data_IF_574958533957
#
_entry.id   IF_574958533957
#
_cell.length_a   1.000
_cell.length_b   1.000
_cell.length_c   1.000
_cell.angle_alpha   90.00
_cell.angle_beta   90.00
_cell.angle_gamma   90.00
#
_symmetry.space_group_name_H-M   'P 1'
#
loop_
_entity.id
_entity.type
_entity.pdbx_description
1 polymer ?
#
# COMPACT_ATOMS: atom_id res chain seq x y z
N UNK A 1 -17.07 9.30 2.90
CA UNK A 1 -15.24 9.66 2.96
C UNK A 1 -14.97 9.77 1.79
N UNK A 2 -13.87 10.54 1.82
CA UNK A 2 -12.91 10.21 0.52
C UNK A 2 -11.62 9.54 0.25
N UNK A 3 -11.86 9.16 -0.19
CA UNK A 3 -10.83 7.31 0.04
C UNK A 3 -9.77 7.29 -1.46
N UNK A 4 -8.42 7.67 -1.12
CA UNK A 4 -7.17 7.84 -2.29
C UNK A 4 -7.06 6.08 -2.55
N UNK A 5 -6.83 5.42 -3.41
CA UNK A 5 -6.27 3.89 -3.12
C UNK A 5 -5.61 3.87 -4.77
N UNK A 6 -4.38 3.58 -4.24
CA UNK A 6 -3.41 3.13 -5.63
C UNK A 6 -3.24 1.72 -6.22
N UNK A 7 -3.51 1.39 -7.12
CA UNK A 7 -3.23 -0.09 -7.80
C UNK A 7 -4.70 -0.51 -7.90
N UNK A 8 -5.45 0.09 -8.27
CA UNK A 8 -7.25 -0.55 -7.99
C UNK A 8 -7.55 -1.10 -9.53
N UNK A 9 -7.02 -1.78 -11.01
CA UNK A 9 -7.22 -1.83 -11.87
C UNK A 9 -7.27 -3.37 -11.88
N UNK A 10 -6.82 -3.88 -10.52
CA UNK A 10 -6.73 -5.39 -10.53
C UNK A 10 -6.72 -6.25 -8.92
N UNK A 11 -7.19 -7.12 -8.95
CA UNK A 11 -6.26 -7.82 -7.47
C UNK A 11 -7.19 -7.07 -6.19
N UNK A 12 -6.77 -6.96 -5.29
CA UNK A 12 -6.94 -6.58 -3.84
C UNK A 12 -7.60 -4.85 -3.99
N UNK A 13 -7.10 -3.84 -4.86
CA UNK A 13 -6.79 -2.74 -4.90
C UNK A 13 -8.60 -2.32 -5.88
N UNK A 14 -8.62 -3.45 -6.74
CA UNK A 14 -9.64 -3.23 -7.34
C UNK A 14 -11.45 -3.63 -6.52
N UNK A 15 -11.28 -4.72 -5.08
CA UNK A 15 -12.06 -5.11 -4.71
C UNK A 15 -12.25 -3.73 -3.50
N UNK A 16 -11.04 -3.76 -3.02
CA UNK A 16 -11.29 -2.29 -1.82
C UNK A 16 -12.00 -1.33 -2.72
N UNK A 17 -11.94 -0.88 -3.47
CA UNK A 17 -12.33 0.42 -4.21
C UNK A 17 -13.55 -0.21 -4.83
N UNK A 18 -13.83 -1.46 -5.27
CA UNK A 18 -15.88 -1.41 -5.58
C UNK A 18 -16.53 -1.97 -3.92
N UNK A 19 -16.18 -2.73 -3.06
CA UNK A 19 -16.53 -2.47 -1.66
C UNK A 19 -17.32 -1.32 -1.31
N UNK A 20 -15.85 -0.21 -0.89
CA UNK A 20 -15.88 1.16 -0.53
C UNK A 20 -16.76 1.82 -1.69
N UNK A 21 -17.18 1.75 -2.31
CA UNK A 21 -18.02 2.49 -3.39
C UNK A 21 -19.58 1.94 -3.40
N UNK A 22 -19.31 0.66 -2.46
CA UNK A 22 -20.74 0.39 -2.50
C UNK A 22 -21.48 0.37 -1.28
N UNK A 23 -20.85 0.96 -0.25
CA UNK A 23 -21.27 1.41 0.43
C UNK A 23 -20.98 2.79 0.80
N UNK A 24 -21.10 3.63 -0.69
CA UNK A 24 -21.18 5.07 -0.43
C UNK A 24 -19.83 5.90 -0.39
N UNK A 25 -19.17 5.45 -0.34
CA UNK A 25 -17.59 6.26 -0.08
C UNK A 25 -17.11 6.62 -1.61
N UNK A 26 -16.84 8.09 -1.71
CA UNK A 26 -15.99 8.59 -3.02
C UNK A 26 -14.62 8.31 -3.12
N UNK A 27 -14.26 6.80 -3.95
CA UNK A 27 -13.68 6.34 -4.34
C UNK A 27 -12.40 7.45 -5.71
N UNK A 28 -11.31 7.66 -4.77
CA UNK A 28 -10.75 8.24 -5.88
C UNK A 28 -9.62 7.31 -6.64
N UNK A 29 -9.78 6.52 -7.65
CA UNK A 29 -8.67 5.12 -8.60
C UNK A 29 -7.74 5.70 -8.97
N UNK A 30 -6.45 5.38 -8.36
CA UNK A 30 -5.33 5.63 -9.40
C UNK A 30 -4.52 4.71 -9.58
N UNK A 31 -4.27 4.39 -10.84
CA UNK A 31 -2.87 3.86 -11.17
C UNK A 31 -3.03 4.15 -12.99
N UNK A 32 -2.69 3.27 -13.89
CA UNK A 32 -2.62 2.88 -14.97
C UNK A 32 -3.76 2.42 -15.87
N UNK A 33 -5.05 2.54 -15.40
CA UNK A 33 -6.22 1.43 -15.83
C UNK A 33 -7.25 2.86 -16.33
N UNK A 34 -8.22 2.50 -17.53
CA UNK A 34 -8.94 3.86 -17.80
C UNK A 34 -9.90 4.73 -17.20
N UNK A 35 -10.09 3.77 -15.89
CA UNK A 35 -11.43 4.18 -14.60
C UNK A 35 -10.24 4.68 -13.44
N UNK A 36 -9.35 5.07 -13.69
CA UNK A 36 -8.17 5.62 -12.69
C UNK A 36 -8.05 6.90 -13.82
N UNK A 37 -7.52 8.08 -12.35
CA UNK A 37 -6.67 9.00 -12.59
C UNK A 37 -5.19 8.15 -12.57
N UNK A 38 -4.93 8.67 -13.77
CA UNK A 38 -4.01 7.74 -14.42
C UNK A 38 -2.97 8.58 -13.45
N UNK A 39 -1.64 7.63 -13.68
CA UNK A 39 -0.29 8.02 -12.32
C UNK A 39 0.47 6.50 -12.43
N UNK A 40 1.78 6.76 -13.23
CA UNK A 40 2.82 5.93 -13.52
C UNK A 40 3.45 5.99 -12.17
N UNK A 41 3.55 5.14 -11.41
CA UNK A 41 4.20 5.24 -9.67
C UNK A 41 5.84 5.09 -9.95
N UNK A 42 6.24 4.65 -11.43
CA UNK A 42 7.69 4.51 -11.69
C UNK A 42 8.34 6.19 -12.28
N UNK A 43 7.14 7.01 -12.07
CA UNK A 43 7.92 8.23 -12.38
C UNK A 43 7.19 9.38 -11.86
N UNK A 44 8.33 9.81 -10.86
CA UNK A 44 7.51 10.89 -10.17
C UNK A 44 6.92 12.19 -10.49
N UNK A 45 7.07 12.93 -11.42
CA UNK A 45 6.15 13.99 -12.11
C UNK A 45 4.71 13.45 -12.47
N UNK A 46 4.87 12.39 -12.39
CA UNK A 46 3.09 11.59 -12.43
C UNK A 46 2.66 12.08 -11.02
N UNK A 47 3.50 11.54 -10.54
CA UNK A 47 2.81 11.80 -8.40
C UNK A 47 2.75 13.31 -8.75
N UNK A 48 3.32 14.48 -8.74
CA UNK A 48 3.55 15.86 -8.83
C UNK A 48 2.00 16.11 -10.05
N UNK A 49 1.82 15.41 -10.85
CA UNK A 49 0.67 15.76 -11.82
C UNK A 49 -0.90 15.57 -11.07
N UNK A 50 -0.61 14.14 -9.92
CA UNK A 50 -1.35 14.32 -9.10
C UNK A 50 -2.00 15.14 -8.09
N UNK A 51 -1.17 15.76 -7.49
CA UNK A 51 -1.18 16.67 -6.61
C UNK A 51 -1.79 18.00 -7.43
N UNK A 52 -1.24 18.82 -7.93
CA UNK A 52 -2.10 19.51 -8.89
C UNK A 52 -3.27 18.68 -9.25
N UNK A 53 -3.91 18.18 -9.45
CA UNK A 53 -4.94 17.55 -9.75
C UNK A 53 -6.27 17.33 -8.85
N UNK A 54 -5.53 17.28 -7.79
CA UNK A 54 -6.24 16.80 -6.15
C UNK A 54 -6.12 17.77 -5.81
N UNK A 55 -5.51 18.90 -5.72
CA UNK A 55 -5.50 20.07 -4.99
C UNK A 55 -6.82 20.61 -3.91
N UNK A 56 -6.58 20.66 -3.15
CA UNK A 56 -7.51 21.13 -1.88
C UNK A 56 -8.80 19.75 -1.72
N UNK A 57 -8.73 19.08 -2.55
CA UNK A 57 -9.61 17.80 -2.41
C UNK A 57 -9.33 16.79 -0.72
N UNK A 58 -10.30 17.65 0.27
CA UNK A 58 -9.90 16.34 1.36
C UNK A 58 -9.96 14.51 1.42
N UNK A 59 -8.46 13.96 1.54
CA UNK A 59 -8.44 12.67 1.16
C UNK A 59 -8.68 11.97 2.89
N UNK A 60 -9.60 11.29 3.37
CA UNK A 60 -10.27 10.89 4.68
C UNK A 60 -9.08 10.09 5.12
N UNK A 61 -9.23 9.04 3.76
CA UNK A 61 -7.91 7.98 3.82
C UNK A 61 -7.34 7.89 2.68
N UNK A 62 -5.82 7.59 2.67
CA UNK A 62 -5.04 7.56 1.80
C UNK A 62 -4.46 5.66 1.93
N UNK A 63 -4.79 4.85 0.81
CA UNK A 63 -4.43 3.50 0.76
C UNK A 63 -3.63 3.23 -0.66
N UNK A 64 -1.87 3.33 0.13
CA UNK A 64 -1.34 2.90 -0.67
C UNK A 64 -0.77 1.26 -0.87
N UNK A 65 -1.76 0.88 -1.67
CA UNK A 65 -1.83 -0.45 -2.51
C UNK A 65 -1.23 -1.10 -3.04
N UNK A 66 -0.99 -0.30 -4.20
CA UNK A 66 0.49 -0.45 -5.37
C UNK A 66 1.38 -1.34 -5.02
N UNK A 67 1.87 -2.01 -5.69
CA UNK A 67 3.24 -3.09 -5.98
C UNK A 67 3.04 -4.18 -6.91
N UNK A 68 4.57 -4.10 -7.07
CA UNK A 68 5.14 -5.29 -8.04
C UNK A 68 6.37 -6.23 -7.31
N UNK A 69 5.81 -7.54 -8.30
CA UNK A 69 6.65 -8.20 -7.53
C UNK A 69 7.27 -8.83 -8.53
N UNK A 70 8.22 -8.89 -9.06
CA UNK A 70 9.29 -9.60 -10.10
C UNK A 70 10.38 -10.04 -10.39
N UNK A 71 11.01 -10.46 -9.15
CA UNK A 71 12.10 -11.19 -8.87
C UNK A 71 12.04 -12.33 -8.67
N UNK A 72 10.34 -12.99 -8.88
CA UNK A 72 9.87 -14.51 -8.22
C UNK A 72 11.12 -15.66 -9.03
N UNK A 73 11.65 -16.47 -8.44
CA UNK A 73 11.92 -17.36 -9.36
C UNK A 73 13.67 -16.90 -9.62
N UNK A 74 13.84 -15.80 -8.83
CA UNK A 74 15.33 -15.61 -9.63
C UNK A 74 16.37 -15.96 -9.17
N UNK A 75 17.14 -17.00 -9.89
CA UNK A 75 19.08 -17.57 -9.63
C UNK A 75 19.59 -16.77 -8.58
N UNK A 76 20.05 -17.38 -7.46
CA UNK A 76 21.20 -16.49 -6.86
C UNK A 76 22.59 -16.04 -7.10
N UNK A 77 22.54 -16.76 -7.95
CA UNK A 77 24.00 -16.48 -8.72
C UNK A 77 24.52 -15.64 -10.15
N UNK A 78 22.92 -15.68 -10.58
CA UNK A 78 22.86 -15.04 -12.20
C UNK A 78 21.48 -14.45 -11.95
N UNK A 79 20.82 -14.05 -10.90
CA UNK A 79 19.40 -13.44 -11.13
C UNK A 79 19.49 -11.95 -10.51
N UNK A 80 18.45 -11.55 -9.87
CA UNK A 80 18.25 -9.95 -9.28
C UNK A 80 19.40 -8.86 -9.66
N UNK A 81 19.36 -8.23 -11.39
CA UNK A 81 19.87 -7.62 -12.14
C UNK A 81 19.39 -6.47 -11.10
N UNK A 82 20.15 -5.28 -11.13
CA UNK A 82 19.77 -3.84 -10.98
C UNK A 82 18.96 -3.02 -11.11
N UNK A 83 18.28 -3.35 -12.38
CA UNK A 83 16.97 -2.96 -12.80
C UNK A 83 16.18 -3.53 -12.11
N UNK A 84 16.15 -5.01 -11.82
CA UNK A 84 14.82 -5.24 -10.91
C UNK A 84 14.75 -4.55 -9.49
N UNK A 85 16.01 -4.38 -9.19
CA UNK A 85 16.15 -3.22 -8.08
C UNK A 85 15.46 -2.00 -7.99
N UNK A 86 16.11 -1.30 -8.58
CA UNK A 86 15.77 -0.41 -9.19
C UNK A 86 14.47 -0.17 -9.35
N UNK A 87 13.29 -0.93 -10.45
CA UNK A 87 12.22 -0.81 -10.49
C UNK A 87 11.13 -1.00 -9.42
N UNK A 88 11.58 -2.18 -8.74
CA UNK A 88 10.90 -2.74 -7.39
C UNK A 88 10.87 -1.83 -6.54
N UNK A 89 11.66 -1.19 -6.00
CA UNK A 89 12.13 0.36 -4.98
C UNK A 89 11.39 1.04 -5.64
N UNK A 90 11.70 1.56 -6.64
CA UNK A 90 10.59 2.70 -7.21
C UNK A 90 9.70 2.46 -7.11
N UNK A 91 8.45 1.40 -6.91
CA UNK A 91 7.47 1.41 -7.07
C UNK A 91 7.07 1.09 -5.77
N UNK A 92 7.58 0.30 -5.14
CA UNK A 92 7.14 -0.39 -4.24
C UNK A 92 7.64 0.59 -2.38
N UNK A 93 8.44 1.42 -2.85
CA UNK A 93 9.00 2.46 -1.97
C UNK A 93 9.07 3.74 -1.59
N UNK A 94 9.33 3.96 -2.97
CA UNK A 94 9.57 5.61 -3.00
C UNK A 94 8.32 6.17 -3.73
N UNK A 95 7.90 5.77 -4.36
CA UNK A 95 6.38 6.46 -4.84
C UNK A 95 5.65 6.40 -3.62
N UNK A 96 5.63 5.29 -2.12
CA UNK A 96 4.81 5.16 -1.44
C UNK A 96 4.92 6.72 -0.39
N UNK A 97 6.29 6.49 -0.31
CA UNK A 97 6.68 8.05 0.51
C UNK A 97 6.69 9.55 -0.47
N UNK A 98 6.30 9.58 -1.60
CA UNK A 98 6.37 10.84 -2.63
C UNK A 98 4.66 11.10 -2.42
N UNK A 99 3.91 9.68 -2.88
CA UNK A 99 2.73 10.03 -3.09
C UNK A 99 2.40 10.58 -1.50
N UNK A 100 2.84 9.54 0.30
CA UNK A 100 2.25 10.29 0.67
C UNK A 100 2.41 11.74 1.23
N UNK A 101 3.89 12.23 0.85
CA UNK A 101 4.61 13.45 1.17
C UNK A 101 3.85 14.46 0.17
N UNK A 102 3.25 14.53 -0.96
CA UNK A 102 2.25 15.17 -2.00
C UNK A 102 0.73 15.03 -1.21
N UNK A 103 0.61 13.95 -0.97
CA UNK A 103 -1.05 13.91 -0.42
C UNK A 103 -1.49 14.26 1.18
N UNK A 104 -0.21 14.88 1.88
CA UNK A 104 -0.22 15.61 3.11
C UNK A 104 -0.97 16.49 3.40
N UNK A 105 -0.86 17.82 2.55
CA UNK A 105 -2.13 18.68 2.78
C UNK A 105 -3.48 18.20 2.80
N UNK A 106 -3.57 17.21 1.36
CA UNK A 106 -4.80 16.76 1.61
C UNK A 106 -5.56 15.47 2.72
N UNK A 107 -4.13 14.96 3.46
CA UNK A 107 -4.54 14.20 4.81
C UNK A 107 -5.04 14.88 5.54
N UNK A 108 -4.11 16.21 5.95
CA UNK A 108 -4.43 17.17 6.87
C UNK A 108 -5.83 17.82 6.84
N UNK A 109 -5.83 18.51 5.72
CA UNK A 109 -7.30 19.11 5.69
C UNK A 109 -8.48 18.44 5.93
N UNK A 110 -8.63 16.85 6.15
CA UNK A 110 -9.57 15.95 6.35
C UNK A 110 -9.41 15.46 7.82
N UNK A 111 -8.67 15.57 8.56
CA UNK A 111 -8.13 14.86 9.87
C UNK A 111 -7.81 13.07 9.40
N UNK A 112 -7.45 12.82 8.25
CA UNK A 112 -7.55 11.77 7.28
C UNK A 112 -6.02 10.34 7.70
N UNK A 113 -6.59 9.73 7.58
CA UNK A 113 -5.49 8.30 8.09
C UNK A 113 -4.62 7.34 6.98
N UNK A 114 -3.47 7.14 6.88
CA UNK A 114 -2.75 6.89 6.34
C UNK A 114 -2.64 4.81 6.31
N UNK A 115 -3.16 3.83 5.30
CA UNK A 115 -3.22 2.76 5.16
C UNK A 115 -1.93 2.57 4.17
N UNK A 116 -0.97 1.41 4.62
CA UNK A 116 0.02 1.02 3.64
C UNK A 116 -0.19 -0.50 3.43
N UNK A 117 -0.27 -0.88 2.23
CA UNK A 117 0.16 -2.19 2.16
C UNK A 117 1.39 -3.26 1.71
N UNK A 118 1.55 -3.33 3.20
CA UNK A 118 2.56 -4.55 2.95
C UNK A 118 2.66 -5.54 2.79
N UNK A 119 3.59 -6.32 3.29
CA UNK A 119 3.64 -7.91 2.91
C UNK A 119 4.16 -8.71 4.31
N UNK A 120 3.53 -10.05 5.13
CA UNK A 120 4.66 -10.80 5.37
C UNK A 120 5.80 -11.18 5.47
N UNK A 121 6.21 -10.95 3.86
CA UNK A 121 7.62 -11.37 3.26
C UNK A 121 9.00 -9.92 3.55
N UNK A 122 8.03 -9.30 3.85
CA UNK A 122 9.21 -8.18 4.76
C UNK A 122 9.20 -8.10 6.37
N UNK A 123 8.83 -9.31 6.62
CA UNK A 123 9.66 -9.72 8.64
C UNK A 123 11.11 -9.86 8.24
N UNK A 124 11.61 -9.21 9.43
CA UNK A 124 12.80 -10.02 9.57
C UNK A 124 12.70 -11.22 10.14
N UNK A 125 11.64 -10.94 11.12
CA UNK A 125 11.73 -12.95 11.70
C UNK A 125 10.84 -14.23 10.94
N UNK A 126 10.37 -13.98 9.78
CA UNK A 126 9.92 -14.58 8.90
C UNK A 126 10.82 -15.01 7.77
N UNK A 127 12.30 -14.43 7.76
CA UNK A 127 13.37 -14.34 6.29
C UNK A 127 13.09 -15.93 6.63
N UNK A 128 13.13 -16.62 5.08
CA UNK A 128 13.30 -18.29 4.84
C UNK A 128 13.99 -18.05 3.59
N UNK A 129 14.20 -17.08 2.73
CA UNK A 129 15.81 -17.26 1.85
C UNK A 129 14.37 -16.62 0.03
N UNK A 130 15.59 -16.58 -0.52
CA UNK A 130 14.99 -16.20 -2.24
C UNK A 130 13.89 -14.92 -1.79
N UNK A 131 13.30 -14.35 -3.06
CA UNK A 131 12.66 -13.07 -3.32
C UNK A 131 13.46 -12.01 -2.69
N UNK A 132 14.58 -12.00 -2.91
CA UNK A 132 15.88 -10.70 -2.29
C UNK A 132 15.04 -9.34 -1.91
N UNK A 133 14.52 -8.96 -3.16
CA UNK A 133 14.33 -7.66 -3.82
C UNK A 133 12.94 -7.50 -3.57
N UNK A 134 11.81 -8.05 -3.79
CA UNK A 134 10.57 -7.92 -3.22
C UNK A 134 10.91 -7.96 -1.94
N UNK A 135 11.33 -8.92 -0.49
CA UNK A 135 11.43 -8.99 0.76
C UNK A 135 12.14 -8.24 1.16
N UNK A 136 13.16 -6.86 0.86
CA UNK A 136 13.85 -5.99 0.61
C UNK A 136 12.75 -4.32 0.75
N UNK A 137 12.22 -4.58 -0.24
CA UNK A 137 11.24 -3.58 -0.30
C UNK A 137 10.34 -3.87 0.53
N UNK A 138 9.79 -4.97 0.94
CA UNK A 138 7.96 -4.63 2.11
C UNK A 138 8.64 -4.49 3.42
N UNK A 139 10.16 -4.98 3.71
CA UNK A 139 11.10 -4.50 4.74
C UNK A 139 11.00 -3.15 5.06
N UNK A 140 11.62 -2.42 4.02
CA UNK A 140 11.88 -1.02 4.10
C UNK A 140 10.27 -0.25 3.63
N UNK A 141 9.28 -0.38 3.30
CA UNK A 141 7.95 0.05 3.36
C UNK A 141 7.40 0.20 4.57
N UNK A 142 7.43 -1.12 5.22
CA UNK A 142 6.81 -1.56 6.86
C UNK A 142 7.72 -0.48 7.70
N UNK A 143 9.20 -0.33 7.74
CA UNK A 143 10.32 0.50 8.57
C UNK A 143 9.80 2.31 8.04
N UNK A 144 9.77 2.63 6.78
CA UNK A 144 9.12 3.48 6.18
C UNK A 144 7.78 4.05 7.19
N UNK A 145 6.64 3.07 6.97
CA UNK A 145 4.96 3.41 7.80
C UNK A 145 5.31 3.60 9.02
N UNK A 146 6.76 2.72 10.12
CA UNK A 146 6.14 2.93 11.25
C UNK A 146 6.70 4.45 11.54
N UNK A 147 8.25 4.63 11.03
CA UNK A 147 8.63 6.36 10.92
C UNK A 147 7.87 7.36 10.80
N UNK A 148 6.99 7.44 9.73
CA UNK A 148 5.74 8.26 9.38
C UNK A 148 4.76 8.51 10.50
N UNK A 149 4.50 7.11 11.03
CA UNK A 149 3.79 6.89 12.10
C UNK A 149 3.96 7.82 13.26
N UNK A 150 5.06 7.80 13.71
CA UNK A 150 5.86 8.57 14.62
C UNK A 150 6.04 10.09 14.60
N UNK A 151 6.29 10.78 12.91
CA UNK A 151 6.81 11.80 12.83
C UNK A 151 5.38 12.64 12.77
N UNK A 152 4.24 11.72 12.08
CA UNK A 152 3.19 11.98 11.88
C UNK A 152 2.45 12.39 12.94
N UNK A 153 2.43 11.68 14.02
CA UNK A 153 1.66 11.54 15.69
C UNK A 153 1.11 13.46 16.06
N UNK A 154 2.60 13.91 16.21
CA UNK A 154 2.04 15.53 15.96
C UNK A 154 1.19 16.23 15.51
N UNK A 155 0.72 15.39 14.62
CA UNK A 155 -0.09 16.25 13.32
C UNK A 155 -2.02 15.47 13.72
N UNK A 156 -1.71 14.71 14.28
CA UNK A 156 -2.49 13.17 14.52
C UNK A 156 -3.16 12.54 13.38
N UNK A 157 -2.55 12.27 12.39
CA UNK A 157 -2.61 11.47 11.82
C UNK A 157 -2.01 10.40 11.40
N UNK A 158 -3.24 9.13 11.41
CA UNK A 158 -2.36 7.78 12.10
C UNK A 158 -1.98 6.80 10.76
N UNK A 159 -1.02 6.42 11.18
CA UNK A 159 -0.78 4.95 9.85
C UNK A 159 -0.40 4.02 10.06
N UNK A 160 -1.16 3.40 8.98
CA UNK A 160 -1.37 1.75 9.61
C UNK A 160 -0.80 0.69 8.39
N UNK A 161 0.45 0.16 8.88
CA UNK A 161 1.12 -0.89 8.10
C UNK A 161 -0.06 -2.48 7.99
N UNK A 162 -0.40 -2.97 6.79
CA UNK A 162 -1.08 -3.81 6.79
C UNK A 162 -0.33 -5.52 5.80
N UNK A 163 -0.40 -6.47 6.22
CA UNK A 163 0.06 -7.52 5.72
C UNK A 163 -1.80 -8.18 5.02
N UNK A 164 -2.09 -8.10 3.69
CA UNK A 164 -2.93 -9.20 3.12
C UNK A 164 -3.74 -10.06 2.76
N UNK A 165 -2.75 -10.59 3.57
CA UNK A 165 -2.37 -12.57 3.44
C UNK A 165 -2.04 -12.51 2.09
N UNK A 166 -1.75 -14.37 1.95
CA UNK A 166 -1.40 -14.87 1.05
C UNK A 166 -2.79 -14.97 0.07
N UNK A 167 -2.84 -13.80 -0.57
CA UNK A 167 -4.61 -13.84 -1.77
C UNK A 167 -4.49 -14.53 -3.15
N UNK A 168 -5.27 -14.83 -3.34
CA UNK A 168 -5.70 -15.52 -4.85
C UNK A 168 -5.78 -14.37 -5.70
N UNK A 169 -4.50 -14.09 -6.10
CA UNK A 169 -4.40 -12.96 -7.18
C UNK A 169 -2.88 -13.28 -8.23
N UNK A 170 -3.06 -12.29 -9.34
CA UNK A 170 -2.01 -12.66 -10.35
C UNK A 170 -0.87 -12.80 -9.40
N UNK A 171 -0.17 -12.15 -8.47
CA UNK A 171 0.84 -12.09 -8.01
C UNK A 171 0.96 -13.34 -6.57
N UNK A 172 -0.36 -13.54 -6.04
CA UNK A 172 -0.13 -14.53 -4.79
C UNK A 172 -0.48 -16.00 -5.58
N UNK A 173 -1.23 -16.31 -6.97
CA UNK A 173 -1.27 -17.29 -7.60
C UNK A 173 -2.47 -18.31 -6.90
N UNK A 174 -2.86 -19.46 -8.01
CA UNK A 174 -4.06 -20.24 -7.57
C UNK A 174 -3.97 -20.70 -6.17
N UNK A 175 -2.85 -21.02 -5.61
CA UNK A 175 -2.39 -21.85 -4.07
C UNK A 175 -2.57 -20.96 -3.27
N UNK A 176 -2.85 -19.60 -3.56
CA UNK A 176 -3.00 -19.00 -2.05
C UNK A 176 -3.83 -19.61 -1.33
N UNK A 177 -4.00 -18.82 0.10
CA UNK A 177 -5.33 -19.30 1.29
C UNK A 177 -6.27 -19.06 1.10
N UNK A 178 -6.26 -16.98 0.69
CA UNK A 178 -7.38 -16.20 1.11
C UNK A 178 -8.11 -15.74 -0.18
N UNK A 179 -9.57 -15.62 -0.15
CA UNK A 179 -10.00 -14.84 -1.51
C UNK A 179 -9.26 -13.56 -1.80
N UNK A 180 -9.92 -12.59 -2.98
CA UNK A 180 -9.91 -10.97 -3.41
C UNK A 180 -10.68 -10.46 -2.14
N UNK A 181 -11.51 -11.09 -2.59
CA UNK A 181 -12.79 -10.62 -1.11
C UNK A 181 -13.05 -10.48 -0.16
N UNK A 182 -12.73 -11.93 0.70
CA UNK A 182 -11.88 -11.93 1.84
C UNK A 182 -10.84 -10.99 2.73
N UNK A 183 -9.92 -10.83 2.13
CA UNK A 183 -8.48 -10.10 1.75
C UNK A 183 -9.17 -8.56 2.07
N UNK A 184 -10.08 -7.95 1.16
CA UNK A 184 -10.33 -6.87 0.84
C UNK A 184 -11.40 -6.30 2.51
N UNK A 185 -12.39 -7.35 2.63
CA UNK A 185 -13.35 -7.03 3.47
C UNK A 185 -12.27 -6.80 5.18
N UNK A 186 -11.82 -7.95 5.38
CA UNK A 186 -10.44 -7.55 6.91
C UNK A 186 -9.76 -6.18 6.23
N UNK A 187 -9.42 -5.82 5.14
CA UNK A 187 -8.57 -4.84 5.58
C UNK A 187 -9.13 -3.34 5.84
N UNK A 188 -10.58 -3.25 4.95
CA UNK A 188 -11.30 -2.34 5.69
C UNK A 188 -12.15 -2.47 6.88
N UNK A 189 -12.44 -3.14 7.50
CA UNK A 189 -12.43 -3.46 9.21
C UNK A 189 -11.29 -2.88 9.58
N UNK A 190 -9.85 -2.85 9.59
CA UNK A 190 -8.37 -2.47 9.60
C UNK A 190 -8.50 -1.20 9.71
N UNK A 191 -9.13 -0.67 8.50
CA UNK A 191 -8.72 0.90 8.04
C UNK A 191 -9.68 1.99 8.70
N UNK A 192 -10.65 1.16 9.21
CA UNK A 192 -11.97 1.01 10.24
C UNK A 192 -11.43 2.01 11.40
N UNK A 193 -10.51 0.71 12.19
CA UNK A 193 -10.60 0.56 13.03
C UNK A 193 -8.71 1.87 13.35
N UNK A 194 -8.41 1.70 12.17
CA UNK A 194 -7.30 2.54 12.43
C UNK A 194 -7.26 4.03 13.38
N UNK A 195 -6.24 4.29 13.86
CA UNK A 195 -6.47 5.50 15.10
C UNK A 195 -5.11 5.85 15.89
N UNK A 196 -4.97 6.96 16.01
CA UNK A 196 -3.56 7.61 17.10
C UNK A 196 -3.42 6.23 18.12
N UNK A 197 -4.08 5.38 18.66
CA UNK A 197 -3.99 4.65 19.35
C UNK A 197 -3.55 3.60 18.86
N UNK A 198 -3.63 3.10 17.41
CA UNK A 198 -3.17 2.57 16.70
C UNK A 198 -2.05 2.29 15.35
N UNK A 199 -1.88 3.53 15.73
CA UNK A 199 -0.61 4.23 14.74
C UNK A 199 0.97 3.53 14.67
N UNK A 200 1.18 3.58 13.65
CA UNK A 200 2.55 2.50 13.77
C UNK A 200 2.67 0.65 13.79
N UNK A 201 1.28 0.25 14.21
CA UNK A 201 0.78 -0.79 13.65
C UNK A 201 1.50 -1.75 12.72
N UNK A 202 1.84 -2.84 12.65
CA UNK A 202 1.38 -3.42 11.62
C UNK A 202 0.60 -4.89 12.00
N UNK A 203 0.00 -5.23 11.10
CA UNK A 203 -1.34 -6.12 11.27
C UNK A 203 -1.31 -7.01 10.02
N UNK A 204 -2.09 -8.33 10.39
CA UNK A 204 -2.94 -8.66 9.44
C UNK A 204 -4.07 -8.29 8.72
N UNK A 205 -4.53 -8.66 7.42
CA UNK A 205 -5.77 -8.63 7.10
C UNK A 205 -7.09 -8.72 8.15
N UNK A 206 -7.25 -9.67 9.31
CA UNK A 206 -7.85 -10.16 10.01
C UNK A 206 -7.47 -9.68 11.59
N UNK A 207 -6.84 -8.36 11.51
CA UNK A 207 -5.95 -7.60 12.83
C UNK A 207 -5.26 -8.80 13.67
N UNK A 208 -4.85 -9.85 13.16
CA UNK A 208 -3.62 -10.38 14.34
C UNK A 208 -2.14 -9.41 14.17
N UNK A 209 -1.79 -8.77 15.26
CA UNK A 209 -0.07 -8.44 15.30
C UNK A 209 0.88 -9.19 14.12
N UNK A 210 1.14 -8.65 13.46
CA UNK A 210 2.31 -9.42 12.70
C UNK A 210 3.79 -8.88 13.46
N UNK A 211 4.53 -10.07 13.15
CA UNK A 211 6.19 -9.84 13.14
C UNK A 211 7.08 -9.12 12.87
N UNK A 212 7.54 -8.26 13.60
CA UNK A 212 8.94 -7.60 12.27
C UNK A 212 9.73 -8.19 11.60
#
# INVERSE_FOLDING_TARGET
>A
MTVLITGTTRGIGAALAKNMREVGERVLSVGRGENCIHVDLEDSSSIEALETKLKNVPIDLLVCNAGIFIDRDQDLDYGYKSDLWLKTFSVNVISVFLLIQRMLPNIINAEGKIAIIASQMGSQQKANGGDYIYRASKAAVINLGRNLAKDLSSRRIPVGIYHPGWVKTDMGGAKADISVEEAASGLIDRFSELSMKKTGCFETWDGKKHPL
#
